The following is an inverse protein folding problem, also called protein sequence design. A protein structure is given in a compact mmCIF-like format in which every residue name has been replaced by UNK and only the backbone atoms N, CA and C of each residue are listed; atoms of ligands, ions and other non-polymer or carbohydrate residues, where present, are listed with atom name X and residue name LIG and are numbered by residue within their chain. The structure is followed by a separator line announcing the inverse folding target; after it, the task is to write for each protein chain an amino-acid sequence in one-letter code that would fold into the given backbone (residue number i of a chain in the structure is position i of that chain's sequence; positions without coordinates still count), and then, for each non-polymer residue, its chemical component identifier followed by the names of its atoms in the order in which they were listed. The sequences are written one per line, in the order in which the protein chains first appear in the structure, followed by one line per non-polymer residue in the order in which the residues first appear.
data_IF_607703448131
#
_entry.id   IF_607703448131
#
_cell.length_a   1.000
_cell.length_b   1.000
_cell.length_c   1.000
_cell.angle_alpha   90.00
_cell.angle_beta   90.00
_cell.angle_gamma   90.00
#
_symmetry.space_group_name_H-M   'P 1'
#
loop_
_entity.id
_entity.type
_entity.pdbx_description
1 polymer ?
#
# COMPACT_ATOMS: atom_id res chain seq x y z
N UNK A 1 -10.24 -3.68 4.94
CA UNK A 1 -9.94 -4.16 6.21
C UNK A 1 -8.99 -3.75 7.36
N UNK A 2 -9.02 -5.13 8.54
CA UNK A 2 -8.33 -4.46 9.13
C UNK A 2 -6.71 -5.32 9.44
N UNK A 3 -6.81 -5.96 8.32
CA UNK A 3 -5.55 -7.01 8.04
C UNK A 3 -4.95 -6.66 6.61
N UNK A 4 -3.51 -6.63 6.63
CA UNK A 4 -2.61 -6.35 5.54
C UNK A 4 -1.56 -6.93 5.15
N UNK A 5 -1.46 -7.72 3.71
CA UNK A 5 -0.90 -8.26 3.17
C UNK A 5 0.19 -7.82 2.01
N UNK A 6 1.38 -7.62 2.07
CA UNK A 6 2.17 -6.85 1.26
C UNK A 6 3.30 -8.08 0.64
N UNK A 7 2.75 -7.87 -0.69
CA UNK A 7 3.86 -8.79 -1.45
C UNK A 7 4.55 -8.08 -2.53
N UNK A 8 5.83 -8.57 -2.52
CA UNK A 8 7.05 -8.21 -3.30
C UNK A 8 7.74 -9.26 -4.26
N UNK A 9 7.57 -9.74 -5.84
CA UNK A 9 8.02 -10.33 -6.46
C UNK A 9 7.41 -11.50 -6.24
N UNK A 10 6.57 -11.81 -5.90
CA UNK A 10 5.41 -13.06 -5.41
C UNK A 10 5.99 -13.74 -4.10
N UNK A 11 6.72 -12.82 -2.71
CA UNK A 11 6.84 -12.91 -2.11
C UNK A 11 6.52 -12.21 -1.04
N UNK A 12 5.57 -13.13 0.20
CA UNK A 12 5.32 -12.05 1.53
C UNK A 12 6.09 -10.93 2.16
N UNK A 13 6.03 -9.93 2.00
CA UNK A 13 7.16 -9.15 2.75
C UNK A 13 6.98 -8.35 4.01
N UNK A 14 5.34 -8.44 4.26
CA UNK A 14 4.46 -7.36 5.57
C UNK A 14 3.19 -8.68 5.62
N UNK A 15 3.19 -8.64 6.78
CA UNK A 15 1.73 -8.92 7.22
C UNK A 15 0.92 -8.42 8.90
N UNK A 16 0.76 -7.62 8.74
CA UNK A 16 -0.39 -6.93 9.94
C UNK A 16 -1.53 -7.21 9.61
N UNK A 17 -1.99 -7.05 11.04
CA UNK A 17 -3.67 -6.60 11.38
C UNK A 17 -3.13 -5.25 12.67
N UNK A 18 -4.26 -4.41 11.98
CA UNK A 18 -4.49 -3.15 12.77
C UNK A 18 -5.46 -3.19 14.07
N UNK A 19 -5.09 -3.45 14.90
CA UNK A 19 -5.83 -3.60 16.31
C UNK A 19 -5.93 -1.71 16.79
N UNK A 20 -5.72 -0.84 16.01
CA UNK A 20 -6.10 0.28 16.42
C UNK A 20 -7.60 0.42 16.13
N UNK A 21 -8.37 0.19 16.81
CA UNK A 21 -10.00 0.54 16.16
C UNK A 21 -10.55 1.89 16.25
N UNK A 22 -9.76 2.58 16.96
CA UNK A 22 -10.11 4.24 17.17
C UNK A 22 -9.62 4.83 15.80
N UNK A 23 -8.59 4.29 15.09
CA UNK A 23 -7.62 5.02 14.15
C UNK A 23 -7.66 4.52 12.89
N UNK A 24 -7.72 2.90 12.95
CA UNK A 24 -7.91 2.03 11.56
C UNK A 24 -9.15 2.96 10.72
N UNK A 25 -8.51 2.69 9.78
CA UNK A 25 -9.60 2.83 7.84
C UNK A 25 -10.06 2.15 7.65
N UNK A 26 -11.32 1.44 7.16
CA UNK A 26 -11.40 0.53 6.16
C UNK A 26 -11.71 1.27 5.29
N UNK A 27 -11.27 2.28 4.40
CA UNK A 27 -11.68 2.85 3.28
C UNK A 27 -11.04 4.15 3.24
N UNK A 28 -10.72 4.53 2.35
CA UNK A 28 -9.65 5.68 1.69
C UNK A 28 -9.64 5.47 0.26
N UNK A 29 -8.71 6.58 -0.20
CA UNK A 29 -7.71 6.70 -1.59
C UNK A 29 -6.69 6.11 -1.30
N UNK A 30 -6.74 5.20 -2.70
CA UNK A 30 -5.38 4.73 -2.76
C UNK A 30 -4.33 5.50 -3.98
N UNK A 31 -2.78 6.16 -3.30
CA UNK A 31 -2.06 6.91 -3.74
C UNK A 31 -0.85 6.78 -3.65
N UNK A 32 -0.17 6.99 -5.03
CA UNK A 32 1.16 6.75 -5.21
C UNK A 32 1.97 7.83 -5.17
N UNK A 33 3.11 7.34 -4.32
CA UNK A 33 4.02 8.69 -3.38
C UNK A 33 4.76 8.73 -4.74
N UNK A 34 4.94 10.24 -4.49
CA UNK A 34 5.74 10.70 -5.91
C UNK A 34 6.80 11.24 -4.69
N UNK A 35 8.05 11.05 -4.58
CA UNK A 35 9.68 11.37 -3.92
C UNK A 35 9.92 13.01 -4.74
N UNK A 36 9.44 14.60 -3.87
CA UNK A 36 9.97 15.42 -3.79
C UNK A 36 11.47 15.89 -4.32
N UNK A 37 12.27 14.73 -3.74
CA UNK A 37 13.37 15.64 -3.65
C UNK A 37 14.57 15.03 -4.99
N UNK A 38 15.64 15.11 -5.21
CA UNK A 38 16.61 14.95 -6.46
C UNK A 38 16.83 13.42 -6.42
N UNK A 39 16.94 13.23 -7.85
CA UNK A 39 17.14 11.92 -8.77
C UNK A 39 16.41 10.66 -8.49
N UNK A 40 15.35 10.64 -7.94
CA UNK A 40 14.52 9.31 -7.69
C UNK A 40 13.03 9.43 -8.42
N UNK A 41 13.67 8.52 -9.52
CA UNK A 41 12.43 9.09 -11.01
C UNK A 41 12.21 7.15 -10.48
N UNK A 42 10.52 7.27 -10.67
CA UNK A 42 10.12 5.77 -10.51
C UNK A 42 8.65 5.75 -11.15
N UNK A 43 8.84 4.89 -12.07
CA UNK A 43 7.51 4.41 -13.32
C UNK A 43 7.08 2.74 -12.76
N UNK A 44 5.55 3.58 -12.79
CA UNK A 44 4.64 2.16 -12.76
C UNK A 44 3.70 1.96 -13.94
N UNK A 45 3.71 0.74 -13.87
CA UNK A 45 2.66 0.15 -15.07
C UNK A 45 1.38 -1.16 -14.57
N UNK A 46 0.51 -1.00 -15.16
CA UNK A 46 -0.52 -2.66 -14.74
C UNK A 46 -1.07 -2.10 -13.14
N UNK A 47 -1.49 -1.24 -12.94
CA UNK A 47 -2.03 -0.62 -11.79
C UNK A 47 -3.74 -1.19 -11.59
N UNK A 48 -4.09 -2.15 -10.56
CA UNK A 48 -5.22 -2.79 -11.16
C UNK A 48 -6.18 -2.67 -9.26
N UNK A 49 -7.32 -2.33 -9.59
CA UNK A 49 -7.85 -2.35 -8.55
C UNK A 49 -9.10 -3.74 -8.34
N UNK A 50 -9.07 -4.76 -7.34
CA UNK A 50 -10.64 -5.68 -7.90
C UNK A 50 -11.32 -5.38 -6.81
N UNK A 51 -12.33 -5.53 -6.35
CA UNK A 51 -13.52 -5.61 -5.87
C UNK A 51 -14.07 -6.71 -5.14
#
# INVERSE_FOLDING_TARGET
GNHLMHYINGKLMSDVTDNDDSKRKSDGLLGLQAHAGFVMKVQYRNIYIKQ
#
